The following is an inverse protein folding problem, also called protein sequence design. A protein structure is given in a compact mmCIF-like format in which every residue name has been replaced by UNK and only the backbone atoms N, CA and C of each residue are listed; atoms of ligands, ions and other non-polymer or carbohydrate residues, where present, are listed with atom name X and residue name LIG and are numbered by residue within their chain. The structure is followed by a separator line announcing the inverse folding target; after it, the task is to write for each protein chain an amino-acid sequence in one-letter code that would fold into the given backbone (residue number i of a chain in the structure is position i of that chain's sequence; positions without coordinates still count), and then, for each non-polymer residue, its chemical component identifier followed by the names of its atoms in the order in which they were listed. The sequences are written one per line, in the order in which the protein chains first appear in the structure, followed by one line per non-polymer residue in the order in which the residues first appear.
data_IF_549615648198
#
_entry.id   IF_549615648198
#
_cell.length_a   1.000
_cell.length_b   1.000
_cell.length_c   1.000
_cell.angle_alpha   90.00
_cell.angle_beta   90.00
_cell.angle_gamma   90.00
#
_symmetry.space_group_name_H-M   'P 1'
#
loop_
_entity.id
_entity.type
_entity.pdbx_description
1 polymer ?
#
# COMPACT_ATOMS: atom_id res chain seq x y z
N UNK A 1 -17.32 71.69 -31.20
CA UNK A 1 -16.35 70.82 -32.48
C UNK A 1 -15.26 70.37 -31.84
N UNK A 2 -14.88 69.44 -31.03
CA UNK A 2 -13.93 69.11 -30.54
C UNK A 2 -12.79 69.13 -31.37
N UNK A 3 -11.83 69.78 -30.30
CA UNK A 3 -10.55 69.22 -30.58
C UNK A 3 -8.93 69.17 -29.14
N UNK A 4 -8.27 68.34 -29.54
CA UNK A 4 -7.82 67.60 -27.82
C UNK A 4 -6.39 68.65 -28.07
N UNK A 5 -5.84 68.97 -26.63
CA UNK A 5 -4.55 69.76 -26.17
C UNK A 5 -3.33 69.53 -26.65
N UNK A 6 -2.41 69.38 -26.60
CA UNK A 6 -1.08 69.29 -27.21
C UNK A 6 -0.85 68.81 -26.14
N UNK A 7 0.52 67.18 -26.31
CA UNK A 7 1.38 66.62 -25.21
C UNK A 7 2.86 68.19 -25.25
N UNK A 8 2.99 68.69 -24.23
CA UNK A 8 3.91 68.58 -23.58
C UNK A 8 4.41 69.39 -22.13
N UNK A 9 4.93 68.35 -21.25
CA UNK A 9 6.33 69.24 -20.67
C UNK A 9 6.27 67.70 -20.25
N UNK A 10 7.52 66.46 -20.32
CA UNK A 10 8.40 65.83 -19.52
C UNK A 10 9.55 65.94 -18.89
N UNK A 11 8.93 66.55 -17.41
CA UNK A 11 9.95 66.87 -16.67
C UNK A 11 11.04 65.56 -16.18
N UNK A 12 12.29 65.86 -16.78
CA UNK A 12 13.51 64.42 -16.53
C UNK A 12 13.86 64.35 -15.08
N UNK A 13 13.64 63.15 -14.80
CA UNK A 13 14.20 62.52 -13.58
C UNK A 13 15.89 62.68 -13.45
N UNK A 14 16.73 63.46 -13.76
CA UNK A 14 17.63 63.59 -13.68
C UNK A 14 18.19 62.59 -12.24
N UNK A 15 19.01 60.86 -12.52
CA UNK A 15 19.29 60.45 -11.27
C UNK A 15 20.48 60.78 -11.04
N UNK A 16 21.03 61.30 -10.19
CA UNK A 16 22.64 61.66 -9.68
C UNK A 16 23.25 60.01 -9.43
N UNK A 17 24.14 59.91 -9.99
CA UNK A 17 24.86 58.67 -9.85
C UNK A 17 26.32 58.63 -9.26
N UNK A 18 26.46 60.03 -8.60
CA UNK A 18 27.58 60.42 -8.15
C UNK A 18 28.21 59.62 -6.41
N UNK A 19 27.36 59.42 -5.62
CA UNK A 19 27.16 58.46 -4.29
C UNK A 19 27.85 57.39 -4.17
N UNK A 20 28.32 56.23 -5.64
CA UNK A 20 28.55 54.82 -5.19
C UNK A 20 29.98 54.69 -4.18
N UNK A 21 30.41 54.35 -3.53
CA UNK A 21 32.05 54.16 -3.31
C UNK A 21 31.62 52.41 -3.94
N UNK A 22 32.99 51.93 -4.52
CA UNK A 22 32.99 50.86 -4.88
C UNK A 22 33.33 49.46 -4.00
N UNK A 23 31.99 48.72 -3.98
CA UNK A 23 31.62 47.65 -3.40
C UNK A 23 33.06 46.58 -3.12
N UNK A 24 33.80 46.48 -2.01
CA UNK A 24 34.61 45.81 -1.27
C UNK A 24 34.27 44.37 -1.96
N UNK A 25 35.44 43.61 -2.95
CA UNK A 25 35.22 42.70 -3.33
C UNK A 25 35.25 41.27 -1.94
N UNK A 26 34.26 41.17 -1.77
CA UNK A 26 34.57 40.08 -0.82
C UNK A 26 34.67 38.43 -1.94
N UNK A 27 35.77 38.17 -1.49
CA UNK A 27 35.85 36.56 -1.92
C UNK A 27 34.91 35.74 -2.56
N UNK A 28 34.94 34.60 -2.69
CA UNK A 28 33.95 33.34 -2.69
C UNK A 28 33.67 32.68 -1.51
N UNK A 29 32.44 33.49 -0.51
CA UNK A 29 32.01 32.98 0.38
C UNK A 29 31.61 31.42 0.09
N UNK A 30 32.42 30.97 0.53
CA UNK A 30 31.67 29.28 0.47
C UNK A 30 30.66 29.23 1.72
N UNK A 31 29.38 29.87 0.68
CA UNK A 31 28.06 29.29 1.61
C UNK A 31 28.27 27.91 1.97
N UNK A 32 28.93 27.61 2.51
CA UNK A 32 28.45 26.16 3.42
C UNK A 32 26.87 26.19 2.84
N UNK A 33 26.22 25.52 1.92
CA UNK A 33 24.74 25.30 2.23
C UNK A 33 24.25 25.09 3.78
N UNK A 34 23.87 25.57 4.91
CA UNK A 34 23.79 25.18 5.97
C UNK A 34 22.30 24.52 6.06
N UNK A 35 22.44 23.02 5.37
CA UNK A 35 21.17 22.03 5.53
C UNK A 35 20.36 22.77 6.33
N UNK A 36 19.11 22.88 5.21
CA UNK A 36 17.68 23.44 5.21
C UNK A 36 17.27 22.35 6.73
N UNK A 37 17.30 23.08 7.83
CA UNK A 37 16.81 22.00 9.30
C UNK A 37 15.44 21.71 8.92
N UNK A 38 15.11 20.45 8.55
CA UNK A 38 14.44 19.69 8.27
C UNK A 38 13.08 20.35 9.05
N UNK A 39 11.97 21.02 8.73
CA UNK A 39 11.10 21.47 9.96
C UNK A 39 10.09 20.12 10.56
N UNK A 40 11.06 19.81 11.71
CA UNK A 40 10.35 18.58 12.53
C UNK A 40 8.68 19.19 12.81
N UNK A 41 8.24 18.66 11.98
CA UNK A 41 6.62 19.13 12.53
C UNK A 41 6.91 17.96 13.56
N UNK A 42 6.14 18.31 14.66
CA UNK A 42 5.88 17.39 16.00
C UNK A 42 5.35 16.32 15.79
N UNK A 43 6.02 15.15 15.47
CA UNK A 43 4.84 13.98 15.00
C UNK A 43 4.76 13.25 16.72
N UNK A 44 3.48 13.31 16.62
CA UNK A 44 2.64 12.37 17.83
C UNK A 44 2.70 10.96 17.75
N UNK A 45 4.06 10.97 17.30
CA UNK A 45 4.49 9.69 17.41
C UNK A 45 4.58 9.27 19.16
N UNK A 46 4.29 7.80 19.45
CA UNK A 46 4.43 7.16 20.51
C UNK A 46 3.03 7.69 21.63
N UNK A 47 1.95 8.74 21.15
CA UNK A 47 0.92 9.80 21.93
C UNK A 47 -0.70 8.91 20.72
N UNK A 48 -1.35 8.44 22.20
CA UNK A 48 -2.51 7.86 21.70
C UNK A 48 -2.14 6.23 21.40
N UNK A 49 -3.25 5.99 20.84
CA UNK A 49 -3.07 4.48 20.06
C UNK A 49 -2.50 4.40 18.80
N UNK A 50 -1.89 3.66 18.70
CA UNK A 50 -1.15 3.47 16.99
C UNK A 50 -2.15 3.07 16.02
N UNK A 51 -1.93 4.02 15.04
CA UNK A 51 -2.77 4.59 14.00
C UNK A 51 -3.91 5.55 13.87
N UNK A 52 -3.96 6.16 15.21
CA UNK A 52 -5.09 6.97 15.33
C UNK A 52 -4.53 8.60 14.37
N UNK A 53 -5.21 8.95 13.69
CA UNK A 53 -4.88 10.21 12.21
C UNK A 53 -4.97 11.50 12.99
N UNK A 54 -5.09 11.53 14.53
CA UNK A 54 -5.03 12.52 15.23
C UNK A 54 -3.67 12.87 15.84
N UNK A 55 -2.70 12.00 15.87
CA UNK A 55 -1.36 11.87 16.22
C UNK A 55 -0.33 12.10 15.35
N UNK A 56 -1.14 11.84 13.60
CA UNK A 56 -0.31 11.80 12.49
C UNK A 56 0.09 13.20 12.14
N UNK A 57 1.23 12.95 11.16
CA UNK A 57 1.90 14.95 10.65
C UNK A 57 0.87 15.02 10.30
N UNK A 58 0.89 16.17 10.12
CA UNK A 58 -0.15 17.04 9.14
C UNK A 58 -0.28 16.99 7.35
N UNK A 59 0.76 16.25 6.92
CA UNK A 59 0.96 15.63 5.41
C UNK A 59 0.21 14.12 5.31
N UNK A 60 0.76 13.24 6.63
CA UNK A 60 0.46 12.18 6.39
C UNK A 60 -1.17 11.86 6.37
N UNK A 61 -1.94 12.78 7.67
CA UNK A 61 -3.16 13.06 7.58
C UNK A 61 -3.92 13.44 6.44
N UNK A 62 -3.09 14.20 5.64
CA UNK A 62 -4.18 14.81 4.42
C UNK A 62 -3.87 13.58 3.17
N UNK A 63 -3.02 13.00 3.44
CA UNK A 63 -2.75 11.79 2.26
C UNK A 63 -3.47 10.81 2.28
N UNK A 64 -3.51 10.81 3.96
CA UNK A 64 -4.59 9.42 4.22
C UNK A 64 -6.09 10.22 4.40
N UNK A 65 -6.43 11.37 4.29
CA UNK A 65 -7.88 11.79 4.63
C UNK A 65 -8.73 10.70 3.91
N UNK A 66 -8.26 10.84 2.62
CA UNK A 66 -9.04 10.19 1.26
C UNK A 66 -9.51 8.95 1.07
N UNK A 67 -8.40 8.13 1.74
CA UNK A 67 -8.65 6.59 2.22
C UNK A 67 -9.42 6.42 3.67
N UNK A 68 -9.43 7.20 4.27
CA UNK A 68 -10.26 7.26 5.63
C UNK A 68 -12.12 7.74 5.18
N UNK A 69 -12.21 8.17 4.50
CA UNK A 69 -13.64 8.58 3.74
C UNK A 69 -13.96 7.72 3.19
N UNK A 70 -13.43 7.47 1.76
CA UNK A 70 -14.00 7.14 0.91
C UNK A 70 -15.21 5.54 0.85
N UNK A 71 -15.81 5.51 0.54
CA UNK A 71 -16.59 4.51 0.62
C UNK A 71 -16.07 3.11 0.01
N UNK A 72 -15.22 2.96 -0.57
CA UNK A 72 -14.14 1.91 -1.35
C UNK A 72 -12.96 2.20 -1.91
N UNK A 73 -12.09 1.24 -1.42
CA UNK A 73 -10.47 1.43 -2.14
C UNK A 73 -10.50 -0.24 -3.47
N UNK A 74 -9.69 0.47 -4.18
CA UNK A 74 -9.17 -0.70 -4.96
C UNK A 74 -7.72 -0.53 -4.87
N UNK A 75 -7.10 -1.65 -4.64
CA UNK A 75 -5.85 -1.97 -4.60
C UNK A 75 -5.90 -3.18 -5.88
N UNK A 76 -4.39 -2.00 -7.13
CA UNK A 76 -4.33 -3.06 -8.25
C UNK A 76 -2.91 -3.36 -7.78
N UNK A 77 -2.66 -4.72 -8.28
CA UNK A 77 -1.28 -5.26 -8.75
C UNK A 77 -0.53 -4.92 -9.81
N UNK A 78 0.77 -4.61 -9.81
CA UNK A 78 1.76 -4.15 -10.81
C UNK A 78 2.49 -5.56 -11.40
N UNK A 79 1.60 -6.13 -12.25
CA UNK A 79 2.45 -7.06 -13.17
C UNK A 79 3.43 -6.21 -13.76
N UNK A 80 4.82 -6.50 -13.66
CA UNK A 80 5.24 -5.83 -14.36
C UNK A 80 5.59 -6.72 -15.30
N UNK A 81 5.06 -6.88 -16.77
CA UNK A 81 5.09 -7.62 -18.09
C UNK A 81 6.86 -8.15 -18.91
N UNK A 82 7.86 -7.71 -17.77
CA UNK A 82 9.07 -7.68 -17.67
C UNK A 82 9.23 -9.33 -17.14
N UNK A 83 8.49 -10.20 -16.56
CA UNK A 83 8.93 -11.18 -16.26
C UNK A 83 8.73 -12.45 -17.37
N UNK A 84 8.00 -12.21 -18.28
CA UNK A 84 8.11 -12.49 -19.42
C UNK A 84 9.15 -12.78 -20.53
N UNK A 85 10.17 -11.58 -20.50
CA UNK A 85 11.19 -11.50 -21.60
C UNK A 85 12.65 -11.69 -20.65
N UNK A 86 12.58 -11.15 -19.12
CA UNK A 86 14.16 -11.04 -18.40
C UNK A 86 13.89 -12.13 -17.36
N UNK A 87 12.90 -13.18 -17.05
CA UNK A 87 13.15 -13.80 -16.11
C UNK A 87 14.04 -13.27 -14.69
N UNK A 88 13.48 -12.16 -14.00
CA UNK A 88 14.05 -11.97 -13.18
C UNK A 88 13.35 -10.71 -12.59
N UNK A 89 12.41 -10.44 -12.27
CA UNK A 89 11.90 -8.92 -11.14
C UNK A 89 10.48 -9.70 -10.84
N UNK A 90 10.28 -9.98 -9.52
CA UNK A 90 9.15 -10.53 -9.02
C UNK A 90 9.54 -10.24 -7.10
N UNK A 91 8.83 -8.92 -7.40
CA UNK A 91 8.30 -8.04 -6.48
C UNK A 91 6.38 -7.82 -6.78
N UNK A 92 6.47 -7.57 -5.18
CA UNK A 92 4.94 -7.68 -4.97
C UNK A 92 4.76 -5.64 -4.72
N UNK A 93 4.18 -5.29 -5.80
CA UNK A 93 3.70 -3.78 -5.70
C UNK A 93 2.39 -4.22 -6.03
N UNK A 94 1.76 -2.70 -5.09
CA UNK A 94 0.49 -2.66 -5.24
C UNK A 94 0.30 -1.07 -5.01
N UNK A 95 -0.96 -0.90 -6.21
CA UNK A 95 -1.27 0.80 -5.90
C UNK A 95 -2.48 0.65 -5.39
N UNK A 96 -2.94 1.69 -4.45
CA UNK A 96 -4.13 1.42 -3.39
C UNK A 96 -4.82 3.10 -3.80
N UNK A 97 -5.99 3.00 -4.86
CA UNK A 97 -7.05 4.47 -5.19
C UNK A 97 -8.15 3.87 -4.25
N UNK A 98 -8.52 5.57 -4.59
CA UNK A 98 -10.09 5.64 -3.91
C UNK A 98 -10.71 5.24 -5.54
N UNK A 99 -12.54 5.31 -5.00
CA UNK A 99 -13.08 4.81 -6.29
C UNK A 99 -13.13 5.82 -7.59
N UNK A 100 -12.92 7.26 -6.89
CA UNK A 100 -12.25 8.16 -8.05
C UNK A 100 -11.28 8.50 -9.02
N UNK A 101 -10.14 6.59 -8.25
CA UNK A 101 -9.01 6.77 -9.59
C UNK A 101 -7.59 7.51 -8.21
N UNK A 102 -8.15 8.31 -7.57
CA UNK A 102 -7.09 8.95 -6.87
C UNK A 102 -6.21 7.77 -6.16
N UNK A 103 -4.93 8.28 -6.28
CA UNK A 103 -3.82 7.30 -5.17
C UNK A 103 -3.91 8.15 -3.89
N UNK A 104 -4.11 7.23 -2.99
CA UNK A 104 -3.79 7.01 -1.45
C UNK A 104 -1.99 6.29 -1.22
N UNK A 105 -2.26 4.97 -1.42
CA UNK A 105 -0.73 4.53 -1.14
C UNK A 105 -0.47 3.66 -2.61
N UNK A 106 1.09 4.02 -1.81
CA UNK A 106 1.85 2.58 -2.61
C UNK A 106 2.04 1.93 -2.02
N UNK A 107 2.61 0.50 -2.59
CA UNK A 107 2.60 -0.76 -1.39
C UNK A 107 3.98 -1.32 -2.05
N UNK A 108 4.97 -1.37 -1.14
CA UNK A 108 5.95 -2.25 -2.13
C UNK A 108 6.81 -3.30 -0.92
N UNK A 109 7.43 -4.05 -1.38
CA UNK A 109 7.53 -5.16 -0.88
C UNK A 109 8.74 -5.30 -0.38
N UNK A 110 9.73 -5.21 1.05
CA UNK A 110 10.81 -5.33 1.07
C UNK A 110 12.01 -5.92 0.91
N UNK A 111 13.08 -5.78 -0.16
CA UNK A 111 13.53 -6.86 -1.09
C UNK A 111 14.43 -7.02 -0.19
N UNK A 112 14.78 -8.50 0.51
CA UNK A 112 15.63 -9.68 1.16
C UNK A 112 16.78 -10.54 0.02
N UNK A 113 17.17 -9.81 -0.86
CA UNK A 113 18.48 -10.55 -1.71
C UNK A 113 18.19 -11.57 -2.44
N UNK A 114 18.93 -12.66 -3.19
CA UNK A 114 18.58 -13.61 -4.11
C UNK A 114 18.38 -14.88 -3.37
N UNK A 115 18.76 -15.42 -2.10
CA UNK A 115 17.66 -15.68 -1.18
C UNK A 115 16.49 -16.26 -1.04
N UNK A 116 15.92 -15.20 -0.95
CA UNK A 116 14.17 -14.74 -0.68
C UNK A 116 13.57 -15.39 -1.88
N UNK A 117 13.89 -15.50 -3.27
CA UNK A 117 13.26 -15.67 -4.80
C UNK A 117 13.57 -17.36 -4.74
N UNK A 118 14.29 -17.66 -4.24
CA UNK A 118 14.33 -19.51 -4.33
C UNK A 118 14.00 -20.20 -3.15
N UNK A 119 13.16 -19.38 -2.14
CA UNK A 119 12.20 -19.58 -0.48
C UNK A 119 10.84 -19.45 -1.04
N UNK A 120 10.64 -18.84 -2.06
CA UNK A 120 8.84 -18.20 -2.37
C UNK A 120 8.32 -19.88 -3.23
N UNK A 121 8.98 -20.18 -4.15
CA UNK A 121 8.79 -20.58 -4.77
C UNK A 121 8.64 -22.30 -4.68
N UNK A 122 9.27 -22.47 -3.01
CA UNK A 122 9.23 -23.97 -2.68
C UNK A 122 8.92 -24.13 -1.17
N UNK A 123 8.36 -22.79 -0.23
CA UNK A 123 8.60 -23.50 1.07
C UNK A 123 7.41 -22.48 1.81
N UNK A 124 6.44 -22.93 2.43
CA UNK A 124 5.30 -22.22 2.96
C UNK A 124 5.63 -21.58 3.92
N UNK A 125 6.98 -20.35 4.02
CA UNK A 125 7.69 -20.06 5.25
C UNK A 125 8.09 -18.64 4.50
N UNK A 126 7.78 -18.12 3.93
CA UNK A 126 7.75 -17.15 3.14
C UNK A 126 7.50 -16.22 3.95
N UNK A 127 8.54 -15.00 4.39
CA UNK A 127 9.02 -14.00 5.12
C UNK A 127 8.62 -12.59 4.77
N UNK A 128 7.45 -12.15 4.43
CA UNK A 128 7.63 -10.71 3.72
C UNK A 128 6.95 -9.45 4.50
N UNK A 129 7.63 -8.60 4.08
CA UNK A 129 7.32 -7.02 4.35
C UNK A 129 6.75 -6.00 3.78
N UNK A 130 5.70 -5.60 3.67
CA UNK A 130 5.04 -4.47 2.65
C UNK A 130 4.69 -2.99 3.75
N UNK A 131 5.63 -2.35 2.91
CA UNK A 131 5.24 -0.66 3.38
C UNK A 131 4.41 -0.42 2.45
N UNK A 132 3.97 0.11 2.87
CA UNK A 132 2.47 1.24 2.30
C UNK A 132 2.94 2.69 2.20
N UNK A 133 2.85 3.32 1.90
CA UNK A 133 3.61 4.47 1.62
C UNK A 133 2.66 5.63 1.20
N UNK A 134 2.97 6.78 1.25
CA UNK A 134 1.89 8.17 0.51
C UNK A 134 2.60 8.29 -0.57
N UNK A 135 1.97 9.10 -1.68
CA UNK A 135 2.60 9.59 -2.70
C UNK A 135 4.09 10.28 -2.06
N UNK A 136 3.88 10.90 -1.26
CA UNK A 136 5.50 11.49 -0.49
C UNK A 136 5.74 10.97 -0.33
N UNK A 137 6.21 9.66 0.30
CA UNK A 137 6.87 8.63 0.72
C UNK A 137 7.15 8.58 1.66
N UNK A 138 6.59 8.72 2.65
CA UNK A 138 5.56 8.98 4.12
C UNK A 138 5.31 7.35 4.13
N UNK A 139 5.48 6.58 5.33
CA UNK A 139 5.24 5.35 5.69
C UNK A 139 4.17 5.48 6.21
N UNK A 140 2.88 4.90 5.87
CA UNK A 140 1.91 5.19 6.84
C UNK A 140 1.08 3.95 7.23
N UNK A 141 1.68 3.07 6.91
CA UNK A 141 1.26 1.41 7.58
C UNK A 141 2.31 0.50 7.52
N UNK A 142 2.98 -0.69 7.85
CA UNK A 142 3.89 -1.52 7.96
C UNK A 142 3.16 -3.10 8.08
N UNK A 143 3.24 -4.21 7.25
CA UNK A 143 2.72 -5.39 7.41
C UNK A 143 4.14 -6.26 7.54
N UNK A 144 4.35 -6.94 8.51
CA UNK A 144 5.05 -8.06 8.27
C UNK A 144 4.25 -9.40 8.57
N UNK A 145 4.54 -10.50 8.02
CA UNK A 145 4.42 -11.71 7.81
C UNK A 145 5.75 -12.53 8.41
N UNK A 146 5.96 -12.83 9.61
CA UNK A 146 6.56 -12.98 10.27
C UNK A 146 6.48 -15.18 9.39
N UNK A 147 7.78 -15.62 9.97
CA UNK A 147 7.92 -17.10 9.65
C UNK A 147 6.56 -17.76 10.35
N UNK A 148 6.13 -18.61 9.76
CA UNK A 148 4.85 -19.63 10.74
C UNK A 148 4.55 -20.77 9.88
N UNK A 149 5.07 -21.98 10.62
CA UNK A 149 4.43 -23.14 10.26
C UNK A 149 3.22 -23.58 9.93
N UNK A 150 2.39 -23.47 10.81
CA UNK A 150 1.01 -23.40 10.68
C UNK A 150 -0.59 -22.94 10.57
N UNK A 151 -0.31 -21.78 11.35
CA UNK A 151 -1.00 -20.73 11.10
C UNK A 151 -0.89 -19.51 10.32
N UNK A 152 -1.35 -18.72 9.64
CA UNK A 152 -1.07 -17.26 9.07
C UNK A 152 -0.86 -16.67 9.89
N UNK A 153 -0.44 -15.57 10.38
CA UNK A 153 -0.11 -14.58 11.33
C UNK A 153 0.59 -13.53 10.35
N UNK A 154 0.42 -12.16 10.81
CA UNK A 154 1.19 -11.06 10.34
C UNK A 154 0.78 -9.92 11.50
N UNK A 155 2.20 -9.21 11.57
CA UNK A 155 2.26 -8.16 12.92
C UNK A 155 1.65 -6.73 11.91
N UNK A 156 1.17 -6.05 12.27
CA UNK A 156 0.88 -4.20 11.57
C UNK A 156 1.24 -3.50 12.46
N UNK A 157 2.19 -2.69 11.62
CA UNK A 157 2.75 -1.36 12.60
C UNK A 157 2.17 -0.14 11.79
N UNK A 158 2.05 1.11 12.83
CA UNK A 158 1.79 1.90 12.36
C UNK A 158 2.60 2.90 11.86
N UNK A 159 2.64 4.31 11.28
CA UNK A 159 3.13 5.16 11.14
C UNK A 159 4.46 5.70 11.96
N UNK A 160 4.30 5.64 13.46
CA UNK A 160 5.13 5.84 14.27
C UNK A 160 5.80 4.54 14.86
N UNK A 161 5.77 3.34 13.54
CA UNK A 161 6.70 1.69 13.92
C UNK A 161 6.11 1.11 15.13
N UNK A 162 4.63 1.96 15.95
CA UNK A 162 4.63 0.70 16.93
C UNK A 162 3.42 -0.10 16.66
N UNK A 163 3.42 -1.72 17.23
CA UNK A 163 2.83 -2.54 16.91
C UNK A 163 1.29 -1.65 16.97
N UNK A 164 0.51 -1.72 15.96
CA UNK A 164 -0.71 -1.41 16.27
C UNK A 164 -2.00 -2.83 16.25
N UNK A 165 -1.69 -3.78 15.23
CA UNK A 165 -3.09 -4.76 15.55
C UNK A 165 -1.55 -6.28 15.10
N UNK A 166 -2.54 -7.52 15.18
CA UNK A 166 -1.97 -8.71 14.92
C UNK A 166 -2.93 -9.76 13.82
N UNK A 167 -3.09 -9.88 12.37
CA UNK A 167 -3.97 -10.88 11.98
C UNK A 167 -3.50 -11.84 12.28
N UNK A 168 -4.21 -12.91 13.13
CA UNK A 168 -3.98 -13.96 13.54
C UNK A 168 -5.11 -14.94 12.65
N UNK A 169 -4.60 -16.53 12.33
CA UNK A 169 -5.87 -17.15 11.94
C UNK A 169 -6.15 -18.13 12.88
N UNK A 170 -7.28 -17.90 12.80
CA UNK A 170 -8.43 -18.92 14.03
C UNK A 170 -8.60 -20.33 13.18
N UNK A 171 -8.10 -20.94 14.03
CA UNK A 171 -8.74 -22.85 14.06
C UNK A 171 -10.27 -23.05 13.69
N UNK A 172 -10.46 -23.49 12.67
CA UNK A 172 -11.99 -23.76 12.41
C UNK A 172 -11.68 -25.17 11.56
N UNK A 173 -12.68 -25.75 11.66
CA UNK A 173 -13.26 -27.27 11.17
C UNK A 173 -13.56 -26.91 10.04
N UNK A 174 -14.25 -26.29 8.97
CA UNK A 174 -14.64 -25.47 8.22
C UNK A 174 -14.60 -24.20 7.73
N UNK A 175 -14.24 -23.50 6.60
CA UNK A 175 -13.77 -22.49 6.01
C UNK A 175 -12.27 -21.94 6.66
N UNK A 176 -12.79 -20.48 6.22
CA UNK A 176 -10.87 -19.96 7.06
C UNK A 176 -11.81 -18.47 8.04
N UNK A 177 -11.12 -18.25 9.06
CA UNK A 177 -11.51 -17.35 9.83
C UNK A 177 -10.14 -16.58 10.23
N UNK A 178 -9.70 -15.28 10.28
CA UNK A 178 -8.88 -14.28 10.78
C UNK A 178 -9.24 -13.42 12.03
N UNK A 179 -8.68 -12.99 12.97
CA UNK A 179 -8.97 -12.47 13.97
C UNK A 179 -8.04 -11.03 13.50
N UNK A 180 -8.53 -9.88 13.55
CA UNK A 180 -7.60 -8.56 13.96
C UNK A 180 -7.56 -8.30 15.94
N UNK A 181 -6.80 -8.57 16.04
CA UNK A 181 -6.15 -8.81 17.78
C UNK A 181 -5.36 -7.74 18.30
N UNK A 182 -5.77 -6.42 19.02
CA UNK A 182 -4.95 -5.46 19.36
C UNK A 182 -3.40 -6.45 20.31
N UNK A 183 -2.84 -5.27 20.30
CA UNK A 183 -1.60 -5.85 21.07
C UNK A 183 -1.61 -6.13 22.52
N UNK A 184 -2.81 -5.37 23.07
CA UNK A 184 -3.32 -6.45 24.26
C UNK A 184 -4.63 -7.72 24.20
N UNK A 185 -4.18 -8.44 22.99
CA UNK A 185 -5.15 -9.74 23.13
C UNK A 185 -6.34 -9.16 23.11
N UNK A 186 -7.04 -8.22 22.82
CA UNK A 186 -9.08 -7.84 22.64
C UNK A 186 -8.64 -7.96 20.93
N UNK A 187 -9.83 -8.97 20.61
CA UNK A 187 -10.52 -8.45 18.99
C UNK A 187 -11.12 -7.48 19.01
N UNK A 188 -10.57 -6.89 17.84
CA UNK A 188 -11.24 -6.00 17.38
C UNK A 188 -12.15 -6.03 16.44
N UNK A 189 -11.72 -6.96 15.95
CA UNK A 189 -12.94 -7.51 14.53
C UNK A 189 -12.31 -9.13 14.10
N UNK A 190 -13.24 -9.77 13.54
CA UNK A 190 -13.13 -11.10 12.68
C UNK A 190 -13.46 -10.72 11.00
N UNK A 191 -12.12 -11.31 10.67
CA UNK A 191 -12.41 -11.98 8.97
C UNK A 191 -13.01 -13.36 8.63
N UNK A 192 -14.06 -13.28 8.19
CA UNK A 192 -14.81 -14.45 7.67
C UNK A 192 -14.35 -14.81 6.23
N UNK A 193 -13.79 -15.86 5.83
CA UNK A 193 -13.38 -16.01 4.59
C UNK A 193 -14.31 -16.69 4.23
N UNK A 194 -14.24 -17.20 2.63
CA UNK A 194 -15.18 -18.41 1.86
C UNK A 194 -15.06 -19.84 2.17
N UNK A 195 -16.67 -20.41 1.84
CA UNK A 195 -16.10 -21.91 2.04
C UNK A 195 -15.76 -22.12 0.86
N UNK A 196 -16.44 -21.88 -0.07
CA UNK A 196 -16.54 -22.26 -1.74
C UNK A 196 -16.37 -21.30 -3.13
N UNK A 197 -15.95 -19.92 -2.51
CA UNK A 197 -15.87 -19.05 -3.64
C UNK A 197 -14.41 -18.56 -2.89
N UNK A 198 -13.15 -18.72 -3.29
CA UNK A 198 -12.24 -18.30 -2.43
C UNK A 198 -11.69 -16.76 -2.38
N UNK A 199 -12.77 -15.60 -3.06
CA UNK A 199 -12.34 -14.57 -3.43
C UNK A 199 -13.02 -13.24 -2.58
N UNK A 200 -13.73 -13.84 -1.37
CA UNK A 200 -14.29 -12.71 -1.29
C UNK A 200 -14.67 -12.80 0.83
N UNK A 201 -13.71 -12.19 0.95
CA UNK A 201 -13.39 -12.05 2.56
C UNK A 201 -14.33 -10.90 3.43
N UNK A 202 -15.47 -11.50 4.39
CA UNK A 202 -16.04 -10.34 5.22
C UNK A 202 -15.56 -10.25 6.27
N UNK A 203 -15.50 -8.94 6.66
CA UNK A 203 -15.40 -8.23 8.10
C UNK A 203 -16.05 -7.84 9.03
N UNK A 204 -15.73 -8.68 9.90
CA UNK A 204 -17.47 -8.58 11.24
C UNK A 204 -16.46 -7.74 12.10
N UNK A 205 -17.24 -6.44 12.79
CA UNK A 205 -17.19 -6.04 14.24
C UNK A 205 -18.56 -6.21 14.83
N UNK A 206 -18.17 -6.89 16.05
CA UNK A 206 -19.45 -7.18 17.63
C UNK A 206 -20.08 -7.83 16.04
N UNK A 207 -20.22 -8.64 15.37
CA UNK A 207 -21.39 -9.08 14.58
C UNK A 207 -21.83 -8.75 13.23
N UNK A 208 -21.73 -7.22 13.25
CA UNK A 208 -22.00 -6.52 12.34
C UNK A 208 -21.12 -6.41 10.86
N UNK A 209 -21.67 -6.43 10.07
CA UNK A 209 -20.39 -6.91 8.66
C UNK A 209 -20.06 -5.27 8.83
N UNK A 210 -18.55 -4.59 8.78
CA UNK A 210 -17.97 -3.64 8.49
C UNK A 210 -17.63 -3.40 7.41
N UNK A 211 -16.53 -4.05 6.67
CA UNK A 211 -16.05 -3.92 5.31
C UNK A 211 -15.95 -5.43 4.52
N UNK A 212 -16.11 -5.42 3.45
CA UNK A 212 -15.84 -6.93 2.53
C UNK A 212 -14.63 -6.04 1.58
N UNK A 213 -13.36 -6.97 1.53
CA UNK A 213 -12.56 -7.69 0.81
C UNK A 213 -13.05 -8.44 -0.65
N UNK A 214 -12.58 -8.20 -1.79
CA UNK A 214 -13.01 -8.94 -2.69
C UNK A 214 -11.79 -9.05 -3.54
N UNK A 215 -11.14 -10.24 -4.14
CA UNK A 215 -10.30 -10.20 -5.73
C UNK A 215 -11.14 -10.28 -6.61
N UNK A 216 -10.76 -9.60 -7.52
CA UNK A 216 -11.42 -9.68 -9.26
C UNK A 216 -9.94 -10.17 -9.88
N UNK A 217 -9.77 -10.91 -10.62
CA UNK A 217 -9.19 -11.62 -11.11
C UNK A 217 -9.62 -11.55 -13.25
N UNK A 218 -8.29 -10.83 -13.49
CA UNK A 218 -8.54 -9.79 -14.79
C UNK A 218 -8.53 -11.46 -16.23
N UNK A 219 -8.72 -12.67 -16.07
CA UNK A 219 -8.15 -13.68 -16.93
C UNK A 219 -8.90 -14.71 -16.94
N UNK A 220 -9.99 -14.72 -16.80
CA UNK A 220 -11.19 -15.59 -17.76
C UNK A 220 -11.69 -15.57 -18.96
N UNK A 221 -11.41 -14.24 -19.54
CA UNK A 221 -11.86 -13.89 -20.72
C UNK A 221 -11.59 -12.78 -21.87
N UNK A 222 -10.72 -11.84 -21.46
CA UNK A 222 -9.88 -11.15 -22.09
C UNK A 222 -8.41 -10.12 -22.20
N UNK A 223 -7.69 -10.67 -23.08
CA UNK A 223 -6.95 -9.94 -24.47
C UNK A 223 -5.69 -9.97 -22.96
N UNK A 224 -4.73 -10.40 -23.74
CA UNK A 224 -3.26 -9.59 -23.37
C UNK A 224 -3.46 -8.71 -22.94
N UNK A 225 -1.64 -7.98 -22.56
CA UNK A 225 -1.94 -6.40 -22.38
C UNK A 225 -2.11 -5.66 -21.45
N UNK A 226 -3.38 -6.20 -20.59
CA UNK A 226 -3.63 -5.61 -19.08
C UNK A 226 -4.25 -6.01 -17.62
N UNK A 227 -3.60 -7.44 -17.77
CA UNK A 227 -4.07 -8.54 -16.53
C UNK A 227 -3.67 -8.31 -15.23
N UNK A 228 -3.52 -7.21 -14.46
CA UNK A 228 -3.86 -6.82 -13.33
C UNK A 228 -4.81 -7.48 -12.58
N UNK A 229 -4.01 -8.16 -11.38
CA UNK A 229 -4.97 -8.53 -10.65
C UNK A 229 -5.86 -7.38 -9.89
N UNK A 230 -6.83 -7.34 -9.18
CA UNK A 230 -7.71 -5.95 -8.58
C UNK A 230 -8.06 -6.59 -7.22
N UNK A 231 -8.06 -5.72 -6.42
CA UNK A 231 -9.03 -6.03 -4.97
C UNK A 231 -9.83 -4.64 -4.79
N UNK A 232 -11.19 -5.68 -4.35
CA UNK A 232 -11.68 -3.64 -3.71
C UNK A 232 -12.11 -3.93 -2.54
N UNK A 233 -11.69 -3.12 -1.69
CA UNK A 233 -12.34 -2.77 -0.20
C UNK A 233 -13.63 -2.13 0.00
N UNK A 234 -14.70 -2.53 0.30
CA UNK A 234 -15.97 -2.01 0.29
C UNK A 234 -16.27 -1.68 1.95
N UNK A 235 -16.42 -0.44 1.91
CA UNK A 235 -16.79 -0.44 3.36
C UNK A 235 -18.15 0.39 3.52
N UNK A 236 -18.16 -0.53 4.90
CA UNK A 236 -19.72 -0.07 5.15
C UNK A 236 -19.96 0.81 5.93
N UNK A 237 -21.35 1.84 5.61
CA UNK A 237 -21.37 3.10 6.73
C UNK A 237 -20.95 3.03 8.21
N UNK A 238 -21.07 1.97 8.44
CA UNK A 238 -20.56 1.71 9.95
C UNK A 238 -19.46 1.62 10.30
N UNK A 239 -18.46 1.41 9.65
CA UNK A 239 -17.18 1.60 9.57
C UNK A 239 -16.10 2.53 9.91
N UNK A 240 -16.77 3.65 10.20
CA UNK A 240 -16.59 5.31 10.53
C UNK A 240 -14.77 4.77 11.66
N UNK A 241 -14.37 3.85 12.44
CA UNK A 241 -12.64 3.29 12.55
C UNK A 241 -11.91 3.75 11.76
N UNK A 242 -10.90 4.69 11.63
CA UNK A 242 -10.04 4.76 10.39
C UNK A 242 -8.90 3.87 10.57
N UNK A 243 -8.56 3.14 11.98
CA UNK A 243 -7.51 2.25 12.56
C UNK A 243 -8.06 0.69 11.81
N UNK A 244 -9.35 0.16 12.00
CA UNK A 244 -10.18 -0.57 11.50
C UNK A 244 -10.01 -0.77 10.01
N UNK A 245 -10.05 0.36 8.88
CA UNK A 245 -10.08 0.72 7.62
C UNK A 245 -8.34 0.53 7.23
N UNK A 246 -7.43 0.64 7.75
CA UNK A 246 -5.98 0.44 7.61
C UNK A 246 -5.76 -0.88 8.15
N UNK A 247 -6.51 -1.53 8.79
CA UNK A 247 -6.57 -3.65 9.19
C UNK A 247 -7.24 -3.63 7.67
N UNK A 248 -8.04 -3.53 7.18
CA UNK A 248 -8.78 -4.03 6.47
C UNK A 248 -7.81 -3.72 5.15
N UNK A 249 -7.32 -3.37 5.11
CA UNK A 249 -6.20 -3.11 3.81
C UNK A 249 -4.72 -4.14 4.26
N UNK A 250 -4.39 -4.09 5.34
CA UNK A 250 -3.74 -4.97 5.86
C UNK A 250 -4.26 -6.45 5.39
N UNK A 251 -5.47 -6.88 5.52
CA UNK A 251 -5.71 -8.20 5.60
C UNK A 251 -6.18 -8.52 3.76
N UNK A 252 -6.29 -7.21 2.88
CA UNK A 252 -6.11 -7.82 1.67
C UNK A 252 -4.71 -7.87 0.97
N UNK A 253 -3.82 -7.48 1.75
CA UNK A 253 -2.66 -7.34 1.36
C UNK A 253 -2.26 -8.81 2.10
N UNK A 254 -2.21 -9.14 2.84
CA UNK A 254 -2.10 -10.66 3.44
C UNK A 254 -2.29 -11.80 2.76
N UNK A 255 -4.05 -11.42 2.55
CA UNK A 255 -5.06 -12.74 1.46
C UNK A 255 -3.94 -12.61 0.14
N UNK A 256 -3.52 -11.34 -0.41
CA UNK A 256 -3.00 -12.09 -1.34
C UNK A 256 -1.25 -12.78 -1.75
N UNK A 257 -0.47 -11.80 -0.64
CA UNK A 257 0.66 -12.91 0.03
C UNK A 257 0.22 -14.29 -0.37
N UNK A 258 -0.62 -15.05 1.04
CA UNK A 258 -0.72 -16.11 1.24
C UNK A 258 -1.33 -17.22 0.31
N UNK A 259 -2.49 -16.61 -0.30
CA UNK A 259 -3.65 -17.25 -0.98
C UNK A 259 -3.46 -17.78 -2.38
N UNK A 260 -2.43 -16.32 -3.25
CA UNK A 260 -2.64 -16.29 -4.60
C UNK A 260 -1.52 -16.22 -5.04
N UNK A 261 -0.32 -16.27 -4.51
CA UNK A 261 1.21 -16.62 -4.85
C UNK A 261 1.77 -17.51 -5.42
N UNK A 262 0.45 -19.30 -4.99
CA UNK A 262 0.97 -20.19 -5.40
C UNK A 262 0.10 -21.03 -6.62
N UNK A 263 -0.61 -19.94 -7.44
CA UNK A 263 -1.47 -20.16 -8.44
C UNK A 263 -0.71 -19.91 -9.98
N UNK A 264 0.27 -19.25 -9.71
CA UNK A 264 1.10 -19.34 -10.88
C UNK A 264 1.96 -20.38 -11.32
N UNK A 265 2.66 -20.99 -10.28
CA UNK A 265 3.56 -22.18 -10.28
C UNK A 265 2.70 -23.59 -10.25
N UNK A 266 1.65 -23.34 -10.56
CA UNK A 266 0.65 -24.75 -11.19
C UNK A 266 0.54 -24.51 -12.80
N UNK A 267 1.04 -23.58 -13.75
CA UNK A 267 0.58 -23.34 -14.87
C UNK A 267 1.77 -24.12 -15.81
N UNK A 268 2.93 -24.85 -15.62
CA UNK A 268 4.47 -24.90 -15.91
C UNK A 268 3.81 -26.70 -16.79
N UNK A 269 2.91 -27.40 -16.10
CA UNK A 269 2.72 -28.54 -17.04
C UNK A 269 0.84 -28.10 -17.84
N UNK A 270 1.13 -28.31 -18.68
CA UNK A 270 -0.30 -28.11 -19.81
C UNK A 270 -1.33 -29.16 -19.21
N UNK A 271 -2.53 -28.71 -19.35
CA UNK A 271 -4.03 -29.39 -19.34
C UNK A 271 -3.34 -30.45 -20.20
N UNK A 272 -3.54 -31.42 -19.35
CA UNK A 272 -4.00 -32.92 -19.97
C UNK A 272 -2.60 -33.75 -19.75
N UNK A 273 -2.28 -33.99 -18.43
CA UNK A 273 -1.70 -35.59 -17.89
C UNK A 273 -2.18 -36.09 -16.76
N UNK A 274 -3.52 -36.33 -16.63
CA UNK A 274 -3.97 -36.85 -15.30
C UNK A 274 -2.88 -38.03 -14.51
N UNK A 275 -2.37 -38.02 -13.18
CA UNK A 275 -1.38 -39.05 -13.05
C UNK A 275 -2.22 -40.52 -12.54
N UNK A 276 -3.67 -40.45 -13.25
CA UNK A 276 -4.18 -41.84 -13.52
C UNK A 276 -3.74 -42.21 -14.64
N UNK A 277 -3.29 -41.67 -15.95
CA UNK A 277 -3.06 -41.96 -17.11
C UNK A 277 -1.72 -42.56 -17.50
N UNK A 278 -0.73 -41.98 -16.60
CA UNK A 278 0.37 -43.16 -16.08
C UNK A 278 1.13 -44.03 -15.35
N UNK A 279 -0.01 -44.17 -14.43
CA UNK A 279 -0.41 -45.55 -13.69
C UNK A 279 -1.32 -46.58 -15.00
N UNK A 280 -1.84 -46.69 -15.65
CA UNK A 280 -2.44 -47.47 -17.07
C UNK A 280 -1.70 -47.23 -18.14
N UNK A 281 -0.44 -47.04 -18.32
CA UNK A 281 0.46 -47.06 -19.43
C UNK A 281 1.50 -48.26 -19.74
N UNK A 282 1.63 -48.84 -18.19
CA UNK A 282 2.60 -50.12 -18.08
C UNK A 282 1.43 -51.86 -18.29
N UNK A 283 0.44 -51.29 -18.51
CA UNK A 283 -0.37 -52.81 -18.67
C UNK A 283 -0.85 -53.24 -19.90
N UNK A 284 -0.13 -52.99 -21.30
CA UNK A 284 -0.69 -53.36 -22.56
C UNK A 284 0.24 -53.41 -23.74
#
# INVERSE_FOLDING_TARGET
MSDKPSLADTTELELDWRGREPRKQEGPASAALEPLAEVQVPSGAGKGLPGDPRHMSTELNLALRHMMEAPGLRMRQFREGMEIIFGAQTRNRYEVCDEMGRVALYVEEEARGFGAMLRRTFWPFYKARMECMTPGGIVALVVERPWSFIFTKADIFAWDGRLMARIQQRFTLLGRQLDLVTPGGAVIATVKGPLLRPWTFRVFQNDLEVAVVRKRWSGLFQEAFSSADTFTLDFMPQCADFRLRQLVLAVALLVDLTYFENNSSRSAVGPGMDLLDVLMFWKR
#
